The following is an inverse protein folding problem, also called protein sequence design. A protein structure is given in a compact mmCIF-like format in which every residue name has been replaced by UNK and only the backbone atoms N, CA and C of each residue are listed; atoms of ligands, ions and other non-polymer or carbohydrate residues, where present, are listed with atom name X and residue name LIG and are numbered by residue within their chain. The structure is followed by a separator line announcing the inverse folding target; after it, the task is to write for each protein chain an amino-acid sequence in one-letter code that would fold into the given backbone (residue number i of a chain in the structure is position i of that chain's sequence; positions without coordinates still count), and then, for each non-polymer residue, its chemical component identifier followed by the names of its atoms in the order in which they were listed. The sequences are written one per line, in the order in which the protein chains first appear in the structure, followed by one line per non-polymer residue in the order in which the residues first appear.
data_IF_580907122548
#
_entry.id   IF_580907122548
#
_cell.length_a   1.000
_cell.length_b   1.000
_cell.length_c   1.000
_cell.angle_alpha   90.00
_cell.angle_beta   90.00
_cell.angle_gamma   90.00
#
_symmetry.space_group_name_H-M   'P 1'
#
loop_
_entity.id
_entity.type
_entity.pdbx_description
1 polymer ?
#
# COMPACT_ATOMS: atom_id res chain seq x y z
N UNK A 1 33.36 39.19 29.43
CA UNK A 1 34.50 40.11 29.75
C UNK A 1 35.20 39.60 30.56
N UNK A 2 35.86 38.71 31.21
CA UNK A 2 37.35 38.28 30.93
C UNK A 2 37.34 36.70 30.22
N UNK A 3 37.33 36.34 29.25
CA UNK A 3 38.86 36.78 28.20
C UNK A 3 40.35 35.72 29.08
N UNK A 4 40.57 34.75 28.55
CA UNK A 4 41.74 34.30 27.94
C UNK A 4 42.81 34.61 29.15
N UNK A 5 43.74 33.76 29.46
CA UNK A 5 44.75 32.58 28.92
C UNK A 5 45.52 31.88 29.74
N UNK A 6 45.48 30.76 29.22
CA UNK A 6 46.51 30.09 29.89
C UNK A 6 46.19 28.22 29.50
N UNK A 7 46.11 28.27 28.35
CA UNK A 7 47.69 27.48 27.36
C UNK A 7 48.38 26.43 28.36
N UNK A 8 48.81 25.24 27.16
CA UNK A 8 49.82 24.26 27.61
C UNK A 8 49.39 22.78 27.98
N UNK A 9 48.89 21.96 27.26
CA UNK A 9 48.94 20.58 26.96
C UNK A 9 48.23 20.40 25.66
N UNK A 10 48.64 19.98 24.72
CA UNK A 10 49.35 19.32 23.46
C UNK A 10 49.52 18.41 24.14
N UNK A 11 48.69 17.17 23.73
CA UNK A 11 48.99 16.01 22.94
C UNK A 11 47.93 15.37 22.37
N UNK A 12 48.13 15.32 21.41
CA UNK A 12 47.40 14.81 19.99
C UNK A 12 47.53 13.00 20.60
N UNK A 13 46.55 12.44 20.72
CA UNK A 13 46.55 11.27 20.22
C UNK A 13 45.58 10.93 19.42
N UNK A 14 45.73 10.34 18.40
CA UNK A 14 44.16 9.63 17.61
C UNK A 14 43.50 9.09 18.14
N UNK A 15 42.20 8.57 17.50
CA UNK A 15 41.42 7.09 17.68
C UNK A 15 41.90 6.33 17.02
N UNK A 16 41.97 5.26 17.63
CA UNK A 16 42.46 4.16 17.33
C UNK A 16 41.22 2.91 17.86
N UNK A 17 40.54 3.50 18.14
CA UNK A 17 39.26 2.38 17.77
C UNK A 17 38.85 2.13 16.24
N UNK A 18 39.51 0.34 15.92
CA UNK A 18 39.68 0.37 14.79
C UNK A 18 37.49 -0.07 14.78
N UNK A 19 36.97 0.76 13.95
CA UNK A 19 36.31 0.32 12.99
C UNK A 19 37.19 -0.86 12.01
N UNK A 20 36.07 -1.85 12.42
CA UNK A 20 35.99 -3.31 11.27
C UNK A 20 35.08 -2.92 10.39
N UNK A 21 35.54 -1.77 9.33
CA UNK A 21 34.83 -1.26 7.96
C UNK A 21 35.22 -2.38 7.14
N UNK A 22 34.50 -3.34 7.36
CA UNK A 22 34.22 -4.96 6.20
C UNK A 22 33.69 -3.62 4.95
N UNK A 23 34.85 -3.98 3.79
CA UNK A 23 35.03 -3.57 2.91
C UNK A 23 33.53 -3.80 2.33
N UNK A 24 32.81 -2.50 1.85
CA UNK A 24 31.24 -3.08 1.18
C UNK A 24 31.80 -3.17 -0.62
N UNK A 25 31.48 -4.55 -0.83
CA UNK A 25 32.07 -4.71 -2.24
C UNK A 25 30.49 -3.97 -2.87
N UNK A 26 31.21 -3.43 -4.49
CA UNK A 26 30.18 -2.54 -4.79
C UNK A 26 29.22 -3.18 -4.97
N UNK A 27 28.20 -2.81 -4.91
CA UNK A 27 26.38 -3.80 -5.04
C UNK A 27 26.53 -4.02 -6.68
N UNK A 28 25.98 -5.69 -6.84
CA UNK A 28 25.93 -5.72 -8.53
C UNK A 28 24.61 -5.13 -8.32
N UNK A 29 24.29 -4.34 -9.59
CA UNK A 29 22.80 -3.39 -9.51
C UNK A 29 21.95 -4.77 -9.96
N UNK A 30 21.26 -4.85 -9.38
CA UNK A 30 20.16 -6.06 -9.05
C UNK A 30 18.86 -5.39 -10.36
N UNK A 31 18.05 -6.87 -11.20
CA UNK A 31 17.08 -6.08 -11.81
C UNK A 31 15.76 -5.51 -10.84
N UNK A 32 15.57 -4.69 -11.32
CA UNK A 32 14.85 -3.30 -10.83
C UNK A 32 13.23 -3.39 -10.86
N UNK A 33 12.63 -4.08 -11.72
CA UNK A 33 11.61 -4.38 -11.89
C UNK A 33 11.25 -6.25 -12.72
N UNK A 34 10.40 -6.66 -12.67
CA UNK A 34 10.47 -8.07 -13.45
C UNK A 34 8.51 -8.34 -13.56
N UNK A 35 7.73 -8.85 -14.55
CA UNK A 35 6.98 -9.68 -14.84
C UNK A 35 6.50 -11.16 -15.34
N UNK A 36 7.73 -11.74 -15.30
CA UNK A 36 8.01 -12.76 -15.81
C UNK A 36 7.28 -13.97 -15.36
N UNK A 37 6.84 -13.64 -13.85
CA UNK A 37 5.94 -14.82 -13.51
C UNK A 37 4.48 -14.65 -12.88
N UNK A 38 4.14 -13.54 -13.32
CA UNK A 38 2.51 -12.61 -13.04
C UNK A 38 2.12 -13.55 -13.43
N UNK A 39 1.25 -13.73 -14.99
CA UNK A 39 0.85 -14.57 -15.84
C UNK A 39 0.47 -15.76 -15.13
N UNK A 40 1.37 -16.94 -14.81
CA UNK A 40 1.27 -18.04 -14.06
C UNK A 40 0.69 -18.06 -12.64
N UNK A 41 1.41 -16.92 -11.69
CA UNK A 41 0.76 -16.98 -10.93
C UNK A 41 -1.04 -16.39 -11.09
N UNK A 42 -1.22 -15.87 -11.75
CA UNK A 42 -2.85 -15.49 -12.05
C UNK A 42 -3.64 -16.85 -12.38
N UNK A 43 -2.88 -17.29 -13.04
CA UNK A 43 -3.56 -18.73 -14.13
C UNK A 43 -3.63 -20.09 -12.73
N UNK A 44 -2.77 -19.69 -11.80
CA UNK A 44 -2.33 -21.26 -10.52
C UNK A 44 -4.25 -21.42 -10.24
N UNK A 45 -4.67 -20.11 -9.84
CA UNK A 45 -5.99 -20.05 -9.57
C UNK A 45 -7.04 -19.62 -10.06
N UNK A 46 -6.75 -19.66 -11.58
CA UNK A 46 -7.83 -19.04 -12.38
C UNK A 46 -8.17 -17.43 -12.72
N UNK A 47 -7.56 -16.88 -13.25
CA UNK A 47 -8.71 -15.20 -13.64
C UNK A 47 -10.00 -15.59 -13.62
N UNK A 48 -10.66 -15.59 -12.61
CA UNK A 48 -12.54 -15.56 -12.40
C UNK A 48 -13.04 -14.47 -12.89
N UNK A 49 -13.97 -14.73 -13.58
CA UNK A 49 -15.28 -13.87 -14.13
C UNK A 49 -16.40 -12.75 -12.57
N UNK A 50 -16.24 -12.10 -12.66
CA UNK A 50 -17.45 -11.67 -11.77
C UNK A 50 -18.72 -12.72 -11.96
N UNK A 51 -19.43 -12.94 -11.12
CA UNK A 51 -20.63 -13.96 -11.17
C UNK A 51 -21.51 -12.92 -11.45
N UNK A 52 -22.63 -12.93 -12.60
CA UNK A 52 -23.85 -12.53 -12.47
C UNK A 52 -25.10 -12.86 -11.83
N UNK A 53 -25.29 -12.26 -10.67
CA UNK A 53 -26.64 -12.03 -10.21
C UNK A 53 -27.86 -11.75 -10.46
N UNK A 54 -29.20 -12.86 -10.26
CA UNK A 54 -30.52 -12.33 -10.71
C UNK A 54 -30.56 -10.70 -10.02
N UNK A 55 -30.26 -10.54 -9.09
CA UNK A 55 -30.20 -8.94 -8.59
C UNK A 55 -29.02 -8.36 -8.84
N UNK A 56 -29.01 -6.86 -9.01
CA UNK A 56 -27.83 -6.20 -8.88
C UNK A 56 -27.92 -5.03 -7.54
N UNK A 57 -26.63 -4.48 -7.05
CA UNK A 57 -27.14 -3.86 -5.98
C UNK A 57 -27.60 -2.10 -6.59
N UNK A 58 -28.50 -2.13 -6.16
CA UNK A 58 -29.17 -0.47 -5.93
C UNK A 58 -28.68 0.97 -5.31
N UNK A 59 -26.90 0.65 -5.05
CA UNK A 59 -26.07 1.83 -4.26
C UNK A 59 -25.87 2.15 -5.57
N UNK A 60 -25.92 3.75 -5.54
CA UNK A 60 -25.30 4.56 -6.18
C UNK A 60 -26.53 4.88 -7.52
N UNK A 61 -27.91 4.55 -7.30
CA UNK A 61 -28.97 4.47 -8.36
C UNK A 61 -29.25 6.19 -8.00
N UNK A 62 -30.29 6.55 -9.13
CA UNK A 62 -30.52 7.56 -8.53
C UNK A 62 -31.85 7.62 -7.14
N UNK A 63 -31.63 8.34 -6.05
CA UNK A 63 -32.44 8.67 -4.95
C UNK A 63 -34.11 8.80 -4.99
N UNK A 64 -34.51 9.59 -6.20
CA UNK A 64 -35.67 9.51 -5.88
C UNK A 64 -36.40 8.49 -7.20
N UNK A 65 -35.92 7.82 -7.80
CA UNK A 65 -36.40 6.42 -8.38
C UNK A 65 -36.55 5.64 -7.30
N UNK A 66 -35.04 5.35 -6.65
CA UNK A 66 -35.50 4.27 -5.29
C UNK A 66 -36.61 4.81 -4.14
N UNK A 67 -37.09 5.83 -3.96
CA UNK A 67 -38.20 6.18 -2.90
C UNK A 67 -39.37 5.54 -3.84
N UNK A 68 -39.30 6.32 -5.19
CA UNK A 68 -40.51 5.50 -6.05
C UNK A 68 -40.70 4.36 -6.07
N UNK A 69 -39.70 3.67 -6.45
CA UNK A 69 -39.78 1.46 -6.45
C UNK A 69 -39.69 1.03 -5.15
N UNK A 70 -39.27 2.10 -4.05
CA UNK A 70 -40.26 1.33 -2.56
C UNK A 70 -41.57 0.78 -2.13
N UNK A 71 -42.64 2.83 -2.80
CA UNK A 71 -44.10 2.46 -2.16
C UNK A 71 -44.30 1.79 -3.50
N UNK A 72 -43.71 1.49 -4.99
CA UNK A 72 -44.67 0.98 -5.71
C UNK A 72 -44.55 -0.70 -5.53
N UNK A 73 -43.49 -1.27 -4.76
CA UNK A 73 -43.73 -2.77 -4.08
C UNK A 73 -44.71 -2.40 -2.57
N UNK A 74 -44.01 -1.64 -2.14
CA UNK A 74 -45.36 -1.34 -0.59
C UNK A 74 -46.49 -1.83 -1.50
N UNK A 75 -47.24 -0.79 -2.24
CA UNK A 75 -48.59 -0.97 -2.57
C UNK A 75 -48.93 -2.19 -3.08
N UNK A 76 -48.01 -2.83 -4.44
CA UNK A 76 -48.22 -4.22 -5.06
C UNK A 76 -48.42 -5.44 -3.77
N UNK A 77 -47.36 -5.51 -2.57
CA UNK A 77 -47.45 -6.60 -2.13
C UNK A 77 -49.07 -6.97 -0.79
N UNK A 78 -49.80 -5.64 -1.26
CA UNK A 78 -51.15 -5.73 -0.68
C UNK A 78 -52.06 -6.29 -1.08
N UNK A 79 -52.33 -6.79 -2.44
CA UNK A 79 -53.02 -6.48 -3.26
C UNK A 79 -53.16 -8.35 -3.58
N UNK A 80 -52.08 -9.10 -3.64
CA UNK A 80 -51.68 -10.86 -3.26
C UNK A 80 -52.91 -11.09 -2.31
N UNK A 81 -54.09 -11.58 -2.14
CA UNK A 81 -55.28 -12.34 -1.88
C UNK A 81 -55.32 -13.59 -2.30
#
# INVERSE_FOLDING_TARGET
MHLEVIFQISTCVPPAVSWLVGKRSPMAKSKNHTAHNQSAKAHKHGIRKPKRQRHTSQKGRDPKFLRNQRYARKGNNKKVE
#
